data_IF_278096762241
#
_entry.id   IF_278096762241
#
_cell.length_a   1.000
_cell.length_b   1.000
_cell.length_c   1.000
_cell.angle_alpha   90.00
_cell.angle_beta   90.00
_cell.angle_gamma   90.00
#
_symmetry.space_group_name_H-M   'P 1'
#
loop_
_entity.id
_entity.type
_entity.pdbx_description
1 polymer ?
#
# COMPACT_ATOMS: atom_id res chain seq x y z
N UNK A 1 10.42 10.72 1.26
CA UNK A 1 9.83 10.31 3.14
C UNK A 1 9.22 8.81 3.11
N UNK A 2 9.04 8.26 4.31
CA UNK A 2 8.39 7.22 4.77
C UNK A 2 7.03 7.34 5.52
N UNK A 3 5.95 6.76 4.67
CA UNK A 3 4.77 7.01 5.13
C UNK A 3 3.80 5.36 5.17
N UNK A 4 3.27 5.74 6.74
CA UNK A 4 2.49 4.44 7.18
C UNK A 4 0.85 4.59 6.51
N UNK A 5 0.02 3.37 5.68
CA UNK A 5 -0.57 3.85 5.05
C UNK A 5 -1.51 2.11 5.55
N UNK A 6 -3.07 2.51 5.57
CA UNK A 6 -3.71 1.03 5.70
C UNK A 6 -4.71 1.23 4.64
N UNK A 7 -5.39 0.22 4.41
CA UNK A 7 -6.27 -0.09 3.62
C UNK A 7 -7.31 -1.43 3.93
N UNK A 8 -8.20 -1.22 3.97
CA UNK A 8 -9.69 -2.27 3.93
C UNK A 8 -9.38 -3.71 3.00
N UNK A 9 -9.29 -4.89 3.33
CA UNK A 9 -9.47 -6.05 2.21
C UNK A 9 -10.74 -7.06 2.30
N UNK A 10 -10.76 -7.49 1.39
CA UNK A 10 -12.00 -8.65 1.35
C UNK A 10 -11.51 -9.94 1.17
N UNK A 11 -10.66 -10.39 0.10
CA UNK A 11 -9.85 -11.70 -0.33
C UNK A 11 -8.69 -11.95 0.36
N UNK A 12 -8.62 -11.65 1.62
CA UNK A 12 -7.14 -12.27 2.35
C UNK A 12 -5.86 -11.29 1.96
N UNK A 13 -4.84 -11.83 2.57
CA UNK A 13 -3.97 -11.00 2.87
C UNK A 13 -2.85 -11.87 1.17
N UNK A 14 -2.36 -12.93 1.06
CA UNK A 14 -2.15 -13.58 0.10
C UNK A 14 -2.16 -13.37 -0.90
N UNK A 15 -3.50 -12.98 -1.77
CA UNK A 15 -4.41 -12.54 -2.69
C UNK A 15 -3.51 -10.56 -2.83
N UNK A 16 -3.86 -10.14 -2.19
CA UNK A 16 -3.14 -8.71 -1.95
C UNK A 16 -1.81 -8.22 -1.91
N UNK A 17 -1.27 -9.68 -1.64
CA UNK A 17 0.45 -9.75 -1.41
C UNK A 17 0.99 -9.75 -3.38
N UNK A 18 -0.05 -10.49 -4.02
CA UNK A 18 0.17 -10.97 -5.42
C UNK A 18 0.11 -10.23 -6.58
N UNK A 19 -1.22 -8.95 -5.98
CA UNK A 19 -1.59 -7.77 -6.56
C UNK A 19 -0.31 -6.82 -6.59
N UNK A 20 -0.20 -6.81 -5.24
CA UNK A 20 1.17 -5.66 -5.17
C UNK A 20 2.04 -6.17 -5.70
N UNK A 21 3.01 -7.50 -5.71
CA UNK A 21 4.38 -7.80 -6.26
C UNK A 21 3.69 -7.36 -8.03
N UNK A 22 2.67 -7.41 -8.55
CA UNK A 22 2.19 -7.06 -9.94
C UNK A 22 2.58 -5.62 -10.24
N UNK A 23 2.31 -4.49 -9.16
CA UNK A 23 2.60 -3.62 -9.38
C UNK A 23 3.50 -2.68 -9.01
N UNK A 24 4.90 -3.28 -8.80
CA UNK A 24 6.08 -3.06 -8.21
C UNK A 24 7.06 -2.15 -9.17
N UNK A 25 7.11 -2.69 -10.15
CA UNK A 25 8.20 -2.02 -11.74
C UNK A 25 7.07 -0.76 -11.67
N UNK A 26 5.67 -0.42 -12.02
CA UNK A 26 4.96 0.62 -12.27
C UNK A 26 5.20 1.45 -10.83
N UNK A 27 4.77 0.82 -9.93
CA UNK A 27 4.91 2.06 -8.24
C UNK A 27 6.45 2.44 -8.65
N UNK A 28 7.60 1.66 -8.79
CA UNK A 28 8.43 2.74 -9.12
C UNK A 28 9.05 3.70 -9.46
N UNK A 29 8.14 3.33 -10.91
CA UNK A 29 8.35 4.33 -12.09
C UNK A 29 7.31 5.59 -11.46
N UNK A 30 6.63 6.02 -10.57
CA UNK A 30 6.31 6.81 -9.85
C UNK A 30 6.57 7.15 -8.69
N UNK A 31 7.82 6.75 -8.50
CA UNK A 31 9.02 7.54 -6.96
C UNK A 31 8.38 6.45 -6.01
N UNK A 32 7.21 5.02 -5.76
CA UNK A 32 7.09 4.64 -5.09
C UNK A 32 7.55 2.97 -4.49
N UNK A 33 8.05 2.71 -3.35
CA UNK A 33 8.46 1.84 -3.02
C UNK A 33 7.91 1.22 -1.58
N UNK A 34 7.27 0.14 -1.64
CA UNK A 34 7.03 -0.33 -0.70
C UNK A 34 8.29 -1.06 -0.13
N UNK A 35 8.50 -0.91 1.64
CA UNK A 35 9.25 -1.36 2.51
C UNK A 35 8.94 -2.92 3.27
N UNK A 36 7.51 -2.72 3.68
CA UNK A 36 6.78 -4.16 4.33
C UNK A 36 5.68 -3.94 4.10
N UNK A 37 4.63 -4.81 4.36
CA UNK A 37 3.41 -4.92 4.28
C UNK A 37 3.24 -5.81 5.72
N UNK A 38 1.79 -6.20 6.48
CA UNK A 38 1.56 -6.86 7.52
C UNK A 38 0.30 -6.74 7.02
N UNK A 39 -0.87 -7.90 7.71
CA UNK A 39 -1.93 -7.42 7.42
C UNK A 39 -2.47 -7.87 9.32
N UNK A 40 -4.03 -7.56 9.59
CA UNK A 40 -4.27 -7.74 10.96
C UNK A 40 -4.63 -9.26 11.13
N UNK A 41 -4.86 -10.17 12.31
CA UNK A 41 -5.16 -11.46 12.64
C UNK A 41 -6.04 -12.37 11.55
N UNK A 42 -7.63 -11.13 11.41
CA UNK A 42 -8.51 -11.49 10.59
C UNK A 42 -8.39 -11.16 9.26
N UNK A 43 -7.09 -10.78 8.83
CA UNK A 43 -6.99 -10.49 7.37
C UNK A 43 -7.96 -9.41 6.57
N UNK A 44 -8.65 -8.28 7.36
CA UNK A 44 -9.64 -7.22 6.91
C UNK A 44 -8.61 -5.96 6.69
N UNK A 45 -7.50 -6.04 7.01
CA UNK A 45 -6.62 -4.75 7.00
C UNK A 45 -5.48 -5.23 6.63
N UNK A 46 -4.95 -4.60 5.69
CA UNK A 46 -3.15 -4.41 5.19
C UNK A 46 -2.90 -2.81 5.63
N UNK A 47 -1.55 -3.12 6.51
CA UNK A 47 -0.98 -1.70 7.23
C UNK A 47 0.37 -2.12 6.23
N UNK A 48 0.75 -1.24 5.48
CA UNK A 48 2.24 -0.42 4.46
C UNK A 48 3.12 -0.15 5.04
N UNK A 49 4.14 -0.02 4.69
CA UNK A 49 5.38 1.29 4.77
C UNK A 49 5.71 1.03 3.63
N UNK A 50 5.70 2.69 3.05
CA UNK A 50 6.18 3.37 1.79
C UNK A 50 7.28 3.99 1.69
N UNK A 51 8.11 4.06 0.82
CA UNK A 51 8.97 5.14 0.26
C UNK A 51 8.55 5.54 -0.10
N UNK A 52 8.56 7.33 -0.21
CA UNK A 52 8.20 8.06 -1.47
C UNK A 52 8.48 9.53 -1.48
N UNK A 53 8.49 10.24 -2.05
CA UNK A 53 8.80 11.41 -2.48
C UNK A 53 8.44 12.35 -2.14
N UNK A 54 6.83 12.24 -2.37
CA UNK A 54 5.41 13.58 -2.21
C UNK A 54 4.28 12.27 -1.84
N UNK A 55 3.41 12.15 -0.71
CA UNK A 55 2.44 11.44 -0.30
C UNK A 55 1.64 11.73 -1.43
N UNK A 56 1.22 12.85 -2.00
CA UNK A 56 0.39 13.12 -3.51
C UNK A 56 0.27 12.29 -4.47
N UNK A 57 1.95 11.96 -4.68
CA UNK A 57 2.05 10.92 -5.68
C UNK A 57 1.37 9.21 -5.37
N UNK A 58 1.51 9.17 -4.38
CA UNK A 58 0.75 7.80 -3.60
C UNK A 58 -0.92 7.86 -4.21
N UNK A 59 -1.24 8.94 -3.36
CA UNK A 59 -2.53 9.09 -3.79
C UNK A 59 -3.04 9.22 -5.28
N UNK A 60 -2.30 9.93 -5.66
CA UNK A 60 -2.60 9.09 -7.86
C UNK A 60 -2.21 8.40 -8.23
N UNK A 61 -0.95 7.65 -8.15
CA UNK A 61 -0.83 6.57 -8.21
C UNK A 61 -1.52 5.71 -7.82
N UNK A 62 -2.10 5.34 -6.66
CA UNK A 62 -3.49 4.51 -5.98
C UNK A 62 -4.99 5.04 -6.88
N UNK A 63 -5.32 5.60 -7.36
CA UNK A 63 -6.55 6.19 -7.43
C UNK A 63 -6.37 6.08 -9.54
N UNK A 64 -5.44 6.12 -9.77
CA UNK A 64 -5.50 5.86 -11.38
C UNK A 64 -6.05 4.71 -11.67
N UNK A 65 -7.10 4.79 -12.68
CA UNK A 65 -8.27 4.22 -12.94
C UNK A 65 -7.63 2.14 -13.19
N UNK A 66 -6.23 2.09 -14.18
CA UNK A 66 -5.89 0.91 -14.17
C UNK A 66 -5.64 -0.02 -12.41
N UNK A 67 -5.05 1.07 -12.00
CA UNK A 67 -4.32 0.73 -10.49
C UNK A 67 -5.28 0.26 -9.56
N UNK A 68 -6.34 1.48 -9.62
CA UNK A 68 -7.57 1.38 -8.76
C UNK A 68 -8.12 -0.14 -9.11
N UNK A 69 -8.26 -0.20 -10.40
CA UNK A 69 -8.95 -1.06 -10.84
C UNK A 69 -8.23 -2.87 -10.53
N UNK A 70 -7.12 -2.89 -10.60
CA UNK A 70 -6.30 -3.84 -9.88
C UNK A 70 -6.72 -4.41 -8.82
N UNK A 71 -6.61 -2.95 -7.71
CA UNK A 71 -6.66 -3.09 -6.58
C UNK A 71 -8.17 -3.71 -6.05
N UNK A 72 -8.75 -3.16 -6.15
CA UNK A 72 -10.21 -3.68 -6.32
C UNK A 72 -10.99 -5.14 -6.86
N UNK A 73 -10.18 -5.60 -7.71
CA UNK A 73 -10.06 -7.03 -8.52
C UNK A 73 -9.34 -7.64 -7.33
N UNK A 74 -8.74 -7.14 -6.59
CA UNK A 74 -7.70 -8.01 -5.22
C UNK A 74 -8.14 -8.33 -4.09
N UNK A 75 -9.31 -7.36 -3.96
CA UNK A 75 -10.13 -7.46 -2.65
C UNK A 75 -10.29 -6.16 -2.22
N UNK A 76 -9.29 -5.40 -2.25
CA UNK A 76 -8.82 -3.90 -1.76
C UNK A 76 -10.36 -2.68 -2.05
N UNK A 77 -10.89 -2.22 -0.59
CA UNK A 77 -11.59 -1.43 -0.86
C UNK A 77 -11.06 0.14 -0.72
N UNK A 78 -10.59 0.52 -1.85
CA UNK A 78 -9.81 1.58 -2.59
C UNK A 78 -9.94 2.66 -1.79
N UNK A 79 -11.45 3.58 -1.58
CA UNK A 79 -11.78 4.74 -0.96
C UNK A 79 -11.77 4.17 0.55
N UNK A 80 -11.39 3.19 0.96
CA UNK A 80 -10.40 2.47 2.56
C UNK A 80 -9.42 3.32 2.89
N UNK A 81 -8.29 3.62 1.93
CA UNK A 81 -7.00 3.77 1.50
C UNK A 81 -6.76 4.81 2.83
N UNK A 82 -5.65 4.94 3.35
CA UNK A 82 -6.04 5.78 4.42
C UNK A 82 -4.20 6.56 4.95
N UNK A 83 -3.75 7.16 4.86
CA UNK A 83 -2.31 7.69 5.37
C UNK A 83 -2.56 7.88 6.66
N UNK A 84 -1.90 6.73 7.58
CA UNK A 84 -2.14 6.62 8.79
C UNK A 84 -1.21 8.19 9.69
N UNK A 85 0.16 7.70 9.11
CA UNK A 85 1.18 9.04 9.60
C UNK A 85 2.38 8.72 8.42
N UNK A 86 3.26 10.06 8.35
CA UNK A 86 4.27 10.30 7.85
C UNK A 86 5.03 9.68 8.93
N UNK A 87 6.28 8.63 8.55
CA UNK A 87 7.26 8.07 9.71
C UNK A 87 8.34 8.83 9.45
N UNK A 88 8.64 9.30 10.98
CA UNK A 88 10.02 10.00 11.08
C UNK A 88 10.83 9.35 11.17
N UNK A 89 12.19 9.45 12.54
CA UNK A 89 12.90 8.28 12.85
C UNK A 89 13.08 6.50 13.12
N UNK A 90 13.06 6.21 13.04
CA UNK A 90 12.75 4.51 13.04
C UNK A 90 13.94 3.97 13.92
N UNK A 91 13.56 2.75 14.52
CA UNK A 91 14.40 1.90 15.26
C UNK A 91 14.32 0.66 15.12
N UNK A 92 15.31 -0.18 14.21
CA UNK A 92 15.13 -1.73 14.18
C UNK A 92 16.02 -2.35 15.06
N UNK A 93 15.50 -2.98 16.05
CA UNK A 93 16.29 -3.40 17.12
C UNK A 93 16.84 -5.05 16.10
N UNK A 94 17.97 -5.99 16.17
CA UNK A 94 18.43 -6.67 15.78
C UNK A 94 17.78 -8.27 15.90
#
# INVERSE_FOLDING_TARGET
>A
MKVLVTVSITKGFDTWVAMSKGMTEEAAKNGIKMIWAAANPDETSVFVLTEMQDPAQMKTFGEREDIAKARAEAGAIVESTQIISPIGQMYMPD
#
